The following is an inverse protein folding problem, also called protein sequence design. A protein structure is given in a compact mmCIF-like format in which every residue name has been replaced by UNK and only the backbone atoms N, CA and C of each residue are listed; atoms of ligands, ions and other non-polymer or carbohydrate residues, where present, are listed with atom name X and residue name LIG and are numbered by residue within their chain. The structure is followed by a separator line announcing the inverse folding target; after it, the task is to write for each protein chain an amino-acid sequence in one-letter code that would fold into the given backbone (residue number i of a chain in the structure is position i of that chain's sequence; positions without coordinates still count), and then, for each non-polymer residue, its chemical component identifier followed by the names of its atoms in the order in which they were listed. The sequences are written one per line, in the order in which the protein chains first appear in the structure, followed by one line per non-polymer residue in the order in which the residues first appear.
data_IF_601461131576
#
_entry.id   IF_601461131576
#
_cell.length_a   1.000
_cell.length_b   1.000
_cell.length_c   1.000
_cell.angle_alpha   90.00
_cell.angle_beta   90.00
_cell.angle_gamma   90.00
#
_symmetry.space_group_name_H-M   'P 1'
#
loop_
_entity.id
_entity.type
_entity.pdbx_description
1 polymer ?
#
# COMPACT_ATOMS: atom_id res chain seq x y z
N UNK A 1 -9.12 22.56 -24.08
CA UNK A 1 -9.75 21.42 -23.09
C UNK A 1 -8.85 21.71 -22.05
N UNK A 2 -9.54 21.31 -21.05
CA UNK A 2 -8.66 21.36 -19.83
C UNK A 2 -7.71 20.00 -19.66
N UNK A 3 -6.45 20.14 -19.43
CA UNK A 3 -5.92 18.83 -19.38
C UNK A 3 -5.66 18.40 -18.18
N UNK A 4 -6.38 17.51 -18.14
CA UNK A 4 -6.33 16.31 -16.41
C UNK A 4 -5.22 16.11 -15.99
N UNK A 5 -4.64 16.77 -15.06
CA UNK A 5 -3.54 16.35 -14.08
C UNK A 5 -3.95 15.13 -14.23
N UNK A 6 -2.96 14.15 -14.23
CA UNK A 6 -2.68 13.01 -13.83
C UNK A 6 -2.66 12.71 -12.43
N UNK A 7 -2.66 11.83 -11.83
CA UNK A 7 -2.75 11.59 -10.42
C UNK A 7 -1.42 11.20 -10.27
N UNK A 8 0.05 10.66 -9.37
CA UNK A 8 0.97 10.33 -9.55
C UNK A 8 1.01 8.77 -8.64
N UNK A 9 1.20 7.62 -8.97
CA UNK A 9 0.93 6.28 -7.94
C UNK A 9 2.55 6.01 -8.06
N UNK A 10 2.72 6.13 -7.05
CA UNK A 10 3.86 4.96 -6.67
C UNK A 10 3.11 3.47 -6.03
N UNK A 11 3.49 2.79 -6.48
CA UNK A 11 3.92 0.83 -6.13
C UNK A 11 4.87 0.71 -5.48
N UNK A 12 4.57 0.10 -4.43
CA UNK A 12 5.40 -0.20 -2.78
C UNK A 12 5.49 -1.80 -3.22
N UNK A 13 6.42 -2.50 -3.96
CA UNK A 13 6.45 -4.13 -3.78
C UNK A 13 7.28 -4.86 -2.79
N UNK A 14 6.55 -5.79 -1.62
CA UNK A 14 7.35 -6.27 -1.38
C UNK A 14 7.78 -7.99 -1.95
N UNK A 15 8.52 -8.11 -2.46
CA UNK A 15 9.60 -9.34 -3.47
C UNK A 15 9.23 -10.69 -2.69
N UNK A 16 9.31 -10.54 -1.18
CA UNK A 16 9.18 -11.79 -0.90
C UNK A 16 7.84 -12.26 -0.17
N UNK A 17 6.87 -10.48 -0.13
CA UNK A 17 5.17 -11.53 0.17
C UNK A 17 4.48 -11.92 -1.30
N UNK A 18 4.25 -13.28 -0.73
CA UNK A 18 3.27 -14.15 -1.56
C UNK A 18 4.07 -14.35 -2.67
N UNK A 19 4.55 -15.98 -2.53
CA UNK A 19 5.49 -16.52 -3.28
C UNK A 19 5.00 -16.02 -4.90
N UNK A 20 5.92 -15.57 -5.52
CA UNK A 20 5.43 -15.83 -6.94
C UNK A 20 4.85 -14.73 -7.53
N UNK A 21 4.12 -14.01 -6.93
CA UNK A 21 3.06 -12.95 -7.08
C UNK A 21 3.50 -11.98 -7.71
N UNK A 22 4.82 -11.23 -7.13
CA UNK A 22 5.55 -9.93 -7.55
C UNK A 22 5.33 -9.43 -9.20
N UNK A 23 6.04 -10.70 -9.92
CA UNK A 23 5.96 -10.34 -11.79
C UNK A 23 4.17 -10.86 -12.14
N UNK A 24 3.44 -11.18 -11.31
CA UNK A 24 2.10 -10.97 -11.74
C UNK A 24 1.59 -9.27 -11.78
N UNK A 25 2.43 -8.73 -10.54
CA UNK A 25 1.44 -7.57 -10.31
C UNK A 25 2.13 -5.81 -11.71
N UNK A 26 3.28 -6.27 -11.92
CA UNK A 26 3.52 -5.34 -13.28
C UNK A 26 3.00 -5.40 -14.52
N UNK A 27 2.14 -6.45 -14.96
CA UNK A 27 1.42 -6.89 -15.89
C UNK A 27 0.08 -6.81 -15.28
N UNK A 28 -0.44 -7.23 -14.16
CA UNK A 28 -1.61 -6.41 -13.96
C UNK A 28 -1.82 -4.99 -13.74
N UNK A 29 -0.55 -4.43 -13.22
CA UNK A 29 -0.83 -2.72 -13.31
C UNK A 29 -0.95 -2.52 -15.04
N UNK A 30 -0.02 -2.75 -15.38
CA UNK A 30 -0.07 -2.29 -17.07
C UNK A 30 -1.51 -2.78 -17.77
N UNK A 31 -2.41 -4.12 -17.35
CA UNK A 31 -3.40 -4.32 -17.81
C UNK A 31 -4.45 -3.50 -17.64
N UNK A 32 -4.17 -3.18 -16.30
CA UNK A 32 -5.82 -2.92 -15.23
C UNK A 32 -5.91 -1.55 -15.18
N UNK A 33 -4.92 -0.82 -14.74
CA UNK A 33 -4.41 0.39 -14.14
C UNK A 33 -5.38 1.41 -15.31
N UNK A 34 -6.00 2.43 -14.74
CA UNK A 34 -6.29 3.43 -16.33
C UNK A 34 -5.57 4.20 -16.38
N UNK A 35 -4.97 4.04 -17.00
CA UNK A 35 -3.75 4.90 -17.34
C UNK A 35 -3.65 6.76 -18.23
N UNK A 36 -5.21 6.82 -18.44
CA UNK A 36 -5.82 7.92 -18.42
C UNK A 36 -5.66 9.20 -17.33
N UNK A 37 -6.30 8.43 -16.14
CA UNK A 37 -6.37 9.16 -14.56
C UNK A 37 -4.88 9.15 -13.96
N UNK A 38 -3.95 8.16 -14.34
CA UNK A 38 -2.69 8.59 -13.25
C UNK A 38 -1.51 7.37 -14.32
N UNK A 39 -0.34 8.43 -13.81
CA UNK A 39 1.01 8.05 -14.10
C UNK A 39 1.60 7.66 -13.40
N UNK A 40 2.35 6.07 -13.19
CA UNK A 40 2.62 5.38 -12.18
C UNK A 40 4.07 5.02 -12.28
N UNK A 41 4.53 4.67 -10.83
CA UNK A 41 6.40 3.90 -11.06
C UNK A 41 5.56 2.74 -10.02
N UNK A 42 6.34 1.71 -10.18
CA UNK A 42 6.78 0.48 -9.55
C UNK A 42 8.30 0.82 -8.52
N UNK A 43 8.41 0.18 -7.29
CA UNK A 43 9.17 0.47 -6.66
C UNK A 43 9.62 -0.76 -5.84
N UNK A 44 10.28 -1.46 -5.69
CA UNK A 44 10.54 -2.78 -4.75
C UNK A 44 11.38 -2.87 -3.61
N UNK A 45 10.65 -3.04 -2.59
CA UNK A 45 11.34 -3.02 -1.19
C UNK A 45 12.85 -4.28 -1.57
N UNK A 46 14.17 -3.67 -0.68
CA UNK A 46 15.63 -4.78 -0.60
C UNK A 46 15.81 -5.25 0.48
N UNK A 47 14.90 -4.67 1.61
CA UNK A 47 15.09 -5.11 3.33
C UNK A 47 14.11 -4.48 4.33
N UNK A 48 14.02 -4.96 5.40
CA UNK A 48 12.98 -4.97 5.93
C UNK A 48 12.74 -3.63 6.63
N UNK A 49 11.56 -2.92 6.15
CA UNK A 49 10.55 -1.95 6.86
C UNK A 49 11.25 -0.72 5.19
N UNK A 50 12.26 -0.95 4.01
CA UNK A 50 12.85 -0.38 3.36
C UNK A 50 11.10 0.24 2.83
N UNK A 51 10.02 -0.38 2.94
CA UNK A 51 8.57 0.53 2.54
C UNK A 51 8.62 1.66 2.99
N UNK A 52 9.11 2.21 4.13
CA UNK A 52 8.60 2.85 5.10
C UNK A 52 9.59 4.56 4.79
N UNK A 53 10.80 3.62 4.02
CA UNK A 53 11.87 5.06 3.45
C UNK A 53 11.08 5.36 2.31
N UNK A 54 10.73 4.30 1.23
CA UNK A 54 10.63 4.66 0.04
C UNK A 54 9.21 5.42 0.39
N UNK A 55 8.25 5.18 0.94
CA UNK A 55 6.85 5.81 0.91
C UNK A 55 7.67 7.54 1.79
N UNK A 56 7.74 7.76 2.59
CA UNK A 56 8.49 8.90 2.93
C UNK A 56 9.09 9.58 1.50
N UNK A 57 10.18 9.07 1.21
CA UNK A 57 10.81 9.87 -0.06
C UNK A 57 9.51 9.71 -1.37
N UNK A 58 8.76 9.05 -1.83
CA UNK A 58 7.90 9.33 -2.77
C UNK A 58 6.59 10.81 -2.16
N UNK A 59 6.28 11.02 -1.29
CA UNK A 59 6.25 12.73 -0.73
C UNK A 59 6.59 13.61 -1.44
N UNK A 60 8.36 13.58 -1.31
CA UNK A 60 9.02 14.67 -1.38
C UNK A 60 9.45 14.46 -3.00
N UNK A 61 8.86 13.38 -3.97
CA UNK A 61 8.62 13.63 -5.22
C UNK A 61 6.90 13.75 -5.88
N UNK A 62 6.37 14.61 -4.81
CA UNK A 62 4.99 14.66 -5.27
C UNK A 62 4.46 13.38 -5.65
N UNK A 63 4.52 12.50 -5.43
CA UNK A 63 3.42 11.26 -5.33
C UNK A 63 2.33 11.55 -4.82
N UNK A 64 0.77 10.99 -5.13
CA UNK A 64 -0.54 11.92 -5.08
C UNK A 64 -0.90 10.21 -3.95
N UNK A 65 -0.55 9.81 -4.79
CA UNK A 65 -0.86 8.23 -4.20
C UNK A 65 -0.12 6.95 -3.79
N UNK A 66 0.44 6.71 -2.99
CA UNK A 66 1.07 5.49 -2.87
C UNK A 66 0.55 4.07 -2.45
N UNK A 67 0.93 3.10 -2.94
CA UNK A 67 0.31 1.44 -2.85
C UNK A 67 0.87 0.76 -2.64
N UNK A 68 0.45 0.37 -1.13
CA UNK A 68 1.19 -0.83 -0.51
C UNK A 68 0.73 -1.97 -1.12
N UNK A 69 1.75 -2.74 -2.10
CA UNK A 69 1.41 -4.19 -2.74
C UNK A 69 1.98 -5.20 -1.59
N UNK A 70 1.34 -5.29 -0.77
CA UNK A 70 2.21 -6.52 0.35
C UNK A 70 0.76 -7.28 1.26
N UNK A 71 1.40 -7.88 2.54
CA UNK A 71 0.92 -8.06 3.23
C UNK A 71 0.59 -7.05 4.35
N UNK A 72 0.23 -6.96 5.65
CA UNK A 72 -0.21 -6.35 7.18
C UNK A 72 1.06 -5.39 7.41
N UNK A 73 1.85 -5.86 7.25
CA UNK A 73 3.74 -6.01 7.50
C UNK A 73 3.92 -4.52 6.97
N UNK A 74 3.93 -5.25 5.25
CA UNK A 74 3.94 -3.75 4.22
C UNK A 74 3.18 -2.66 4.09
N UNK A 75 1.92 -2.93 4.35
CA UNK A 75 0.91 -1.87 4.86
C UNK A 75 1.24 -1.11 5.90
N UNK A 76 1.92 -1.44 7.05
CA UNK A 76 2.01 -0.80 7.86
C UNK A 76 3.21 -0.51 7.91
N UNK A 77 4.31 -0.26 6.99
CA UNK A 77 5.31 -0.08 7.00
C UNK A 77 4.98 1.26 5.95
N UNK A 78 4.41 1.38 4.77
CA UNK A 78 3.99 2.72 4.65
C UNK A 78 3.01 3.10 4.92
N UNK A 79 2.39 3.30 5.91
CA UNK A 79 1.56 4.32 6.96
C UNK A 79 2.63 4.74 7.52
N UNK A 80 3.42 4.37 8.33
CA UNK A 80 4.36 5.22 8.53
C UNK A 80 5.32 6.11 8.17
N UNK A 81 5.36 5.66 6.98
CA UNK A 81 6.05 6.52 5.76
C UNK A 81 5.29 7.99 5.26
N UNK A 82 3.51 7.56 5.75
CA UNK A 82 2.34 8.64 4.60
C UNK A 82 2.17 9.39 5.76
N UNK A 83 2.38 8.52 7.00
CA UNK A 83 1.44 9.46 8.88
C UNK A 83 1.44 11.47 8.20
N UNK A 84 0.75 11.79 8.48
CA UNK A 84 0.57 13.26 8.48
C UNK A 84 0.94 14.02 7.02
N UNK A 85 1.07 13.13 6.33
CA UNK A 85 1.55 13.61 5.18
C UNK A 85 0.48 14.31 3.85
N UNK A 86 -0.75 13.43 4.32
CA UNK A 86 -1.60 13.86 3.06
C UNK A 86 -2.07 12.72 1.98
N UNK A 87 -0.96 12.22 1.45
CA UNK A 87 -0.75 11.08 0.40
C UNK A 87 -1.89 9.95 0.83
N UNK A 88 -2.66 9.38 -0.21
CA UNK A 88 -3.52 8.62 -0.01
C UNK A 88 -2.53 6.92 -0.17
N UNK A 89 -3.18 6.29 0.97
CA UNK A 89 -2.61 4.83 0.86
C UNK A 89 -3.62 3.71 0.12
N UNK A 90 -3.14 3.67 -0.83
CA UNK A 90 -3.91 2.17 -1.64
C UNK A 90 -3.05 1.00 -0.76
N UNK A 91 -4.20 -0.19 -1.25
CA UNK A 91 -3.80 -1.56 -0.88
C UNK A 91 -3.80 -2.53 -2.23
N UNK A 92 -2.90 -2.94 -2.28
CA UNK A 92 -3.13 -4.23 -3.31
C UNK A 92 -2.57 -5.93 -2.13
N UNK A 93 -3.71 -6.87 -2.05
CA UNK A 93 -3.38 -7.57 -0.85
C UNK A 93 -2.58 -8.99 -1.78
N UNK A 94 -1.78 -8.84 -0.92
CA UNK A 94 -0.70 -10.03 -1.21
C UNK A 94 -0.25 -10.92 -0.23
N UNK A 95 -0.27 -10.55 1.51
CA UNK A 95 -0.12 -11.52 2.10
C UNK A 95 -1.03 -12.63 2.95
N UNK A 96 -0.59 -13.46 3.31
CA UNK A 96 -1.44 -14.23 4.24
C UNK A 96 -2.95 -13.69 4.94
N UNK A 97 -2.86 -12.95 5.73
CA UNK A 97 -3.58 -12.42 6.67
C UNK A 97 -4.51 -11.64 5.96
N UNK A 98 -4.04 -9.79 5.57
CA UNK A 98 -4.61 -9.01 4.65
C UNK A 98 -5.56 -8.64 5.87
N UNK A 99 -4.76 -8.48 6.77
CA UNK A 99 -6.32 -7.90 8.13
C UNK A 99 -6.89 -6.75 7.67
N UNK A 100 -5.83 -6.01 7.78
CA UNK A 100 -6.37 -4.40 7.06
C UNK A 100 -7.38 -4.42 5.88
N UNK A 101 -7.45 -5.12 4.69
CA UNK A 101 -7.63 -5.30 3.56
C UNK A 101 -9.17 -5.97 3.78
N UNK A 102 -9.22 -7.00 4.82
CA UNK A 102 -10.83 -7.40 4.92
C UNK A 102 -11.26 -6.47 5.72
N UNK A 103 -11.03 -5.40 6.54
CA UNK A 103 -11.71 -4.96 6.99
C UNK A 103 -12.28 -4.11 6.76
N UNK A 104 -11.52 -3.23 5.57
CA UNK A 104 -11.98 -2.10 4.66
C UNK A 104 -12.45 -2.95 3.39
N UNK A 105 -13.01 -3.90 3.38
CA UNK A 105 -13.91 -4.64 2.17
C UNK A 105 -13.01 -4.47 0.72
N UNK A 106 -11.51 -4.71 0.75
CA UNK A 106 -10.91 -3.88 -0.30
C UNK A 106 -10.20 -5.55 -0.77
N UNK A 107 -10.75 -5.47 -2.26
CA UNK A 107 -10.75 -7.48 -2.95
C UNK A 107 -9.61 -7.86 -2.43
N UNK A 108 -9.44 -8.79 -2.31
CA UNK A 108 -8.28 -9.74 -2.17
C UNK A 108 -7.25 -10.25 -3.57
N UNK A 109 -8.49 -10.00 -5.01
CA UNK A 109 -7.66 -10.51 -5.86
C UNK A 109 -6.52 -9.21 -6.35
N UNK A 110 -5.49 -9.08 -6.77
CA UNK A 110 -4.52 -8.20 -7.69
C UNK A 110 -5.31 -7.47 -8.69
N UNK A 111 -6.55 -7.85 -9.38
CA UNK A 111 -6.91 -7.20 -10.48
C UNK A 111 -8.24 -6.17 -9.97
N UNK A 112 -8.99 -7.10 -9.28
CA UNK A 112 -9.79 -6.34 -8.45
C UNK A 112 -9.62 -5.12 -7.03
N UNK A 113 -8.62 -5.32 -6.80
CA UNK A 113 -8.06 -4.12 -5.94
C UNK A 113 -7.09 -3.34 -7.00
N UNK A 114 -6.55 -3.44 -7.87
CA UNK A 114 -6.57 -2.30 -9.24
C UNK A 114 -7.52 -1.31 -9.18
N UNK A 115 -8.84 -2.10 -9.57
CA UNK A 115 -10.74 -1.38 -9.74
C UNK A 115 -10.65 -0.93 -8.84
N UNK A 116 -10.66 -1.14 -7.97
CA UNK A 116 -11.00 -0.12 -6.69
C UNK A 116 -10.14 1.06 -6.43
N UNK A 117 -8.89 1.08 -6.81
CA UNK A 117 -8.07 2.03 -6.84
C UNK A 117 -8.59 3.05 -8.26
N UNK A 118 -8.47 2.47 -9.42
CA UNK A 118 -8.99 3.11 -10.35
C UNK A 118 -10.32 4.24 -9.95
N UNK A 119 -11.33 3.36 -9.12
CA UNK A 119 -12.73 4.30 -8.88
C UNK A 119 -12.36 5.31 -7.72
N UNK A 120 -11.18 5.43 -7.29
CA UNK A 120 -10.29 6.34 -6.51
C UNK A 120 -11.40 6.73 -5.36
N UNK A 121 -12.00 6.05 -4.82
CA UNK A 121 -13.23 6.03 -3.30
C UNK A 121 -12.32 6.16 -2.13
N UNK A 122 -11.90 6.88 -1.45
CA UNK A 122 -10.43 7.31 -0.58
C UNK A 122 -12.20 7.71 0.79
N UNK A 123 -11.75 6.74 1.88
CA UNK A 123 -12.08 7.08 3.29
C UNK A 123 -11.04 7.71 4.23
N UNK A 124 -11.22 8.01 5.08
CA UNK A 124 -10.44 8.30 6.35
C UNK A 124 -10.70 7.30 7.32
N UNK A 125 -9.32 6.25 7.52
CA UNK A 125 -9.46 5.53 8.65
C UNK A 125 -8.51 6.03 10.16
N UNK A 126 -8.84 5.59 11.23
CA UNK A 126 -7.97 5.80 12.44
C UNK A 126 -7.05 5.32 12.45
N UNK A 127 -5.56 5.65 12.68
CA UNK A 127 -4.23 4.95 12.74
C UNK A 127 -4.08 5.10 15.06
N UNK A 128 -3.32 4.06 15.09
CA UNK A 128 -3.22 4.07 16.59
C UNK A 128 -1.83 4.64 16.97
N UNK A 129 -1.38 5.20 18.11
CA UNK A 129 -0.20 5.59 18.40
C UNK A 129 0.68 4.40 19.27
N UNK A 130 1.30 4.17 18.99
CA UNK A 130 1.91 3.68 20.94
C UNK A 130 3.51 4.04 20.91
N UNK A 131 4.21 4.37 21.54
CA UNK A 131 5.49 4.59 21.90
C UNK A 131 6.24 4.86 20.35
N UNK A 132 5.45 5.88 20.30
CA UNK A 132 6.09 7.03 19.23
C UNK A 132 5.64 6.15 17.69
N UNK A 133 5.22 4.96 17.91
CA UNK A 133 5.02 4.44 16.37
C UNK A 133 3.51 4.25 16.02
N UNK A 134 3.44 4.65 14.68
CA UNK A 134 2.02 4.39 14.48
C UNK A 134 1.90 3.23 13.57
N UNK A 135 0.65 2.98 13.23
CA UNK A 135 -0.05 1.59 13.01
C UNK A 135 -1.46 1.97 12.46
N UNK A 136 -1.73 0.90 11.51
CA UNK A 136 -3.47 1.66 11.21
C UNK A 136 -3.63 -0.29 10.74
N UNK A 137 -3.18 -1.49 11.73
CA UNK A 137 -3.63 -2.82 11.52
C UNK A 137 -3.63 -3.17 13.19
N UNK A 138 -3.54 -4.51 13.86
CA UNK A 138 -3.45 -5.07 14.77
C UNK A 138 -2.10 -5.31 15.34
N UNK A 139 -2.33 -4.52 16.63
CA UNK A 139 -0.67 -4.25 17.25
C UNK A 139 -0.97 -5.70 18.31
N UNK A 140 -0.10 -6.85 18.90
CA UNK A 140 -0.29 -7.77 19.90
C UNK A 140 0.49 -7.37 21.17
N UNK A 141 0.26 -7.06 22.27
CA UNK A 141 1.42 -7.22 23.76
C UNK A 141 1.07 -8.56 24.53
N UNK A 142 1.91 -9.06 24.37
CA UNK A 142 2.09 -10.29 25.48
C UNK A 142 2.24 -11.36 24.95
N UNK A 143 1.55 -12.23 25.29
CA UNK A 143 0.73 -13.72 24.25
C UNK A 143 1.06 -13.56 23.12
N UNK A 144 -0.29 -13.14 22.38
CA UNK A 144 -0.45 -13.05 21.12
C UNK A 144 1.27 -12.32 20.56
N UNK A 145 2.16 -11.61 21.03
CA UNK A 145 3.15 -11.59 20.31
C UNK A 145 4.56 -12.20 19.85
N UNK A 146 4.14 -13.19 20.89
CA UNK A 146 4.86 -14.08 21.31
C UNK A 146 4.58 -15.44 19.70
N UNK A 147 3.25 -15.72 19.59
CA UNK A 147 3.02 -16.47 18.50
C UNK A 147 2.96 -15.45 16.61
N UNK A 148 3.05 -14.33 17.23
CA UNK A 148 3.42 -13.49 15.72
C UNK A 148 4.92 -14.03 15.20
N UNK A 149 6.00 -14.13 16.03
CA UNK A 149 7.04 -14.51 15.86
C UNK A 149 7.37 -15.57 15.00
#
# INVERSE_FOLDING_TARGET
MPSFVKDKILFIVNPISGVGKQRKIESAVEKYLDKEKFDYKIAYTSYPHHATAIAIASVIRDFDIVVAVGGDGSINDCVKGLFSTGAILGIVPTGSGNGLARCLNIPLSIKEAIFAINAKKVIDIDTISLNNTVFASIAGIGFDALIAK
#
